data_IF_872022421177
#
_entry.id   IF_872022421177
#
_cell.length_a   1.000
_cell.length_b   1.000
_cell.length_c   1.000
_cell.angle_alpha   90.00
_cell.angle_beta   90.00
_cell.angle_gamma   90.00
#
_symmetry.space_group_name_H-M   'P 1'
#
loop_
_entity.id
_entity.type
_entity.pdbx_description
1 polymer ?
#
# COMPACT_ATOMS: atom_id res chain seq x y z
N UNK A 1 16.61 6.07 7.18
CA UNK A 1 15.34 4.97 6.36
C UNK A 1 16.42 4.20 7.25
N UNK A 2 15.58 2.89 7.82
CA UNK A 2 16.67 1.51 7.77
C UNK A 2 15.68 0.31 8.39
N UNK A 3 14.58 0.73 9.29
CA UNK A 3 14.31 -0.15 10.66
C UNK A 3 13.44 -1.49 9.71
N UNK A 4 12.39 -1.08 8.85
CA UNK A 4 11.43 -2.19 8.26
C UNK A 4 12.44 -2.24 6.73
N UNK A 5 13.38 -2.05 6.29
CA UNK A 5 13.87 -2.38 4.62
C UNK A 5 14.47 -3.36 4.79
N UNK A 6 14.46 -4.48 4.12
CA UNK A 6 14.52 -5.68 4.08
C UNK A 6 16.32 -5.34 3.98
N UNK A 7 17.18 -6.27 4.64
CA UNK A 7 18.36 -6.14 4.15
C UNK A 7 18.98 -6.96 2.31
N UNK A 8 18.06 -7.61 2.02
CA UNK A 8 18.33 -7.97 0.57
C UNK A 8 16.80 -7.78 -0.28
N UNK A 9 17.23 -6.93 -1.28
CA UNK A 9 16.17 -6.90 -2.07
C UNK A 9 15.28 -8.39 -2.35
N UNK A 10 13.82 -8.12 -2.49
CA UNK A 10 12.51 -9.30 -2.85
C UNK A 10 11.44 -8.63 -3.78
N UNK A 11 12.03 -7.86 -4.47
CA UNK A 11 11.05 -7.22 -5.20
C UNK A 11 11.47 -7.48 -7.06
N UNK A 12 10.64 -8.17 -7.50
CA UNK A 12 10.84 -8.41 -9.30
C UNK A 12 10.41 -7.23 -9.80
N UNK A 13 10.36 -6.70 -11.16
CA UNK A 13 10.18 -5.65 -12.03
C UNK A 13 10.60 -3.87 -11.21
N UNK A 14 10.37 -3.44 -12.30
CA UNK A 14 10.87 -2.06 -11.88
C UNK A 14 10.98 -1.42 -10.52
N UNK A 15 12.24 -1.48 -10.12
CA UNK A 15 13.06 -0.67 -8.59
C UNK A 15 13.37 0.65 -9.11
N UNK A 16 12.65 1.16 -7.82
CA UNK A 16 12.97 2.64 -7.71
C UNK A 16 12.67 2.93 -5.90
N UNK A 17 13.39 3.74 -5.41
CA UNK A 17 13.60 4.22 -4.20
C UNK A 17 12.02 4.22 -3.40
N UNK A 18 11.62 4.96 -4.76
CA UNK A 18 9.45 4.93 -3.79
C UNK A 18 8.74 3.65 -4.23
N UNK A 19 9.07 2.97 -5.19
CA UNK A 19 8.45 1.55 -4.86
C UNK A 19 9.01 0.74 -3.81
N UNK A 20 10.22 0.79 -3.13
CA UNK A 20 11.03 -0.02 -2.39
C UNK A 20 10.53 0.68 -1.27
N UNK A 21 9.95 1.68 -0.78
CA UNK A 21 9.32 2.40 -0.13
C UNK A 21 7.96 1.89 0.44
N UNK A 22 7.36 1.79 -0.71
CA UNK A 22 6.12 1.43 -0.87
C UNK A 22 5.73 0.06 -0.39
N UNK A 23 6.81 -1.08 -0.40
CA UNK A 23 6.52 -2.24 -0.91
C UNK A 23 6.94 -2.62 0.67
N UNK A 24 7.56 -1.90 1.37
CA UNK A 24 8.27 -1.60 2.97
C UNK A 24 6.96 -1.41 3.86
N UNK A 25 6.26 -0.86 3.29
CA UNK A 25 4.81 -0.12 3.91
C UNK A 25 3.88 -0.64 3.73
N UNK A 26 3.76 -1.69 2.75
CA UNK A 26 2.92 -2.93 2.43
C UNK A 26 3.34 -4.14 3.46
N UNK A 27 4.39 -4.52 3.46
CA UNK A 27 5.04 -5.09 4.06
C UNK A 27 4.12 -5.35 5.72
N UNK A 28 4.82 -4.12 6.37
CA UNK A 28 4.48 -3.47 7.45
C UNK A 28 3.26 -3.24 7.91
N UNK A 29 2.71 -2.94 7.11
CA UNK A 29 1.11 -2.91 7.39
C UNK A 29 0.34 -4.09 7.64
N UNK A 30 0.33 -4.96 6.49
CA UNK A 30 0.58 -6.69 6.99
C UNK A 30 0.67 -7.20 7.72
N UNK A 31 1.66 -6.73 8.41
CA UNK A 31 2.44 -7.37 10.16
C UNK A 31 1.15 -7.04 11.08
N UNK A 32 0.80 -5.65 10.79
CA UNK A 32 0.24 -4.86 12.08
C UNK A 32 -0.79 -4.34 12.03
N UNK A 33 -1.74 -5.23 10.75
CA UNK A 33 -3.05 -4.97 10.62
C UNK A 33 -4.17 -5.46 11.54
N UNK A 34 -3.58 -6.63 12.00
CA UNK A 34 -4.70 -7.07 13.23
C UNK A 34 -4.37 -5.98 14.66
N UNK A 35 -3.72 -5.84 15.09
CA UNK A 35 -3.13 -5.12 16.40
C UNK A 35 -3.64 -3.24 15.96
N UNK A 36 -3.77 -2.93 14.63
CA UNK A 36 -4.29 -1.60 14.51
C UNK A 36 -5.57 -1.85 14.08
N UNK A 37 -6.31 -3.03 14.11
CA UNK A 37 -7.86 -3.18 14.32
C UNK A 37 -8.60 -3.32 15.29
N UNK A 38 -8.03 -4.00 16.40
CA UNK A 38 -7.88 -4.44 17.72
C UNK A 38 -8.34 -2.86 18.57
N UNK A 39 -6.92 -2.12 18.63
CA UNK A 39 -6.89 -0.96 18.56
C UNK A 39 -8.35 0.20 18.20
N UNK A 40 -8.35 0.23 17.54
CA UNK A 40 -9.58 1.25 16.36
C UNK A 40 -10.69 0.93 16.63
N UNK A 41 -10.93 -0.89 17.39
CA UNK A 41 -12.63 -1.40 17.75
C UNK A 41 -12.78 -0.70 19.24
N UNK A 42 -11.53 -1.32 20.17
CA UNK A 42 -11.13 -0.59 21.31
C UNK A 42 -11.79 1.33 21.75
N UNK A 43 -11.44 1.69 20.55
CA UNK A 43 -11.60 3.32 20.74
C UNK A 43 -12.53 3.55 20.64
N UNK A 44 -13.59 2.95 19.75
CA UNK A 44 -14.64 3.05 18.92
C UNK A 44 -15.73 2.69 20.10
N UNK A 45 -15.43 1.72 20.91
CA UNK A 45 -16.42 0.83 21.32
C UNK A 45 -16.84 1.91 22.33
N UNK A 46 -17.99 2.69 22.50
CA UNK A 46 -18.51 3.22 23.75
C UNK A 46 -18.97 1.92 24.82
N UNK A 47 -19.12 0.45 24.98
CA UNK A 47 -19.60 0.16 26.06
C UNK A 47 -17.92 -0.15 27.44
N UNK A 48 -17.08 0.67 26.32
CA UNK A 48 -15.86 0.26 27.43
C UNK A 48 -15.31 1.04 28.14
N UNK A 49 -14.95 1.45 29.33
CA UNK A 49 -14.46 2.06 30.09
C UNK A 49 -13.36 3.51 30.01
N UNK A 50 -13.58 4.65 30.06
CA UNK A 50 -12.93 5.37 29.21
C UNK A 50 -11.43 5.75 29.46
N UNK A 51 -10.94 4.81 30.37
CA UNK A 51 -9.23 4.54 30.96
C UNK A 51 -8.85 4.00 29.46
N UNK A 52 -9.50 2.86 29.27
CA UNK A 52 -9.10 1.79 28.29
C UNK A 52 -9.35 2.54 27.00
N UNK A 53 -9.76 2.90 26.51
CA UNK A 53 -10.39 3.69 25.40
C UNK A 53 -9.01 4.52 24.83
N UNK A 54 -8.74 5.84 26.00
CA UNK A 54 -7.63 6.53 26.10
C UNK A 54 -6.34 5.95 26.51
N UNK A 55 -6.37 4.73 26.57
CA UNK A 55 -4.72 3.62 26.69
C UNK A 55 -4.88 3.62 24.67
N UNK A 56 -6.17 2.72 24.37
CA UNK A 56 -5.97 2.28 23.26
C UNK A 56 -5.68 3.46 22.07
N UNK A 57 -6.35 4.74 22.01
CA UNK A 57 -5.61 5.79 21.49
C UNK A 57 -4.12 6.32 21.63
N UNK A 58 -3.74 6.01 22.61
CA UNK A 58 -2.35 6.96 23.15
C UNK A 58 -1.41 5.88 22.52
N UNK A 59 -1.68 4.26 22.52
CA UNK A 59 -0.98 3.12 21.78
C UNK A 59 -1.05 3.46 20.08
N UNK A 60 -2.53 3.62 19.89
CA UNK A 60 -2.86 3.76 18.35
C UNK A 60 -1.55 5.10 17.20
N UNK A 61 -1.53 6.03 18.20
CA UNK A 61 -1.19 7.28 17.90
C UNK A 61 0.72 7.03 17.90
N UNK A 62 1.26 5.96 19.00
CA UNK A 62 2.61 6.06 19.21
C UNK A 62 2.94 5.09 17.94
N UNK A 63 2.40 4.25 17.34
CA UNK A 63 2.60 3.37 16.36
C UNK A 63 3.12 3.69 15.24
N UNK A 64 4.14 3.15 14.79
CA UNK A 64 4.97 4.18 13.58
C UNK A 64 4.51 4.73 12.24
N UNK A 65 4.91 5.57 11.31
CA UNK A 65 4.07 6.06 10.09
C UNK A 65 3.50 4.93 9.07
N UNK A 66 4.82 3.79 9.15
CA UNK A 66 4.22 3.06 8.00
C UNK A 66 2.94 1.68 7.93
N UNK A 67 2.62 1.65 9.67
CA UNK A 67 1.64 0.47 9.84
C UNK A 67 0.24 1.24 9.70
N UNK A 68 0.50 2.35 8.90
CA UNK A 68 -1.16 3.17 8.59
C UNK A 68 -1.38 2.87 7.07
N UNK A 69 -2.29 2.32 6.87
CA UNK A 69 -3.43 2.27 5.45
C UNK A 69 -3.48 3.54 5.02
N UNK A 70 -3.35 4.78 5.04
CA UNK A 70 -3.48 5.73 4.57
C UNK A 70 -1.90 6.09 3.75
N UNK A 71 -0.65 5.44 4.19
CA UNK A 71 0.51 5.45 3.39
C UNK A 71 1.16 4.86 2.52
N UNK A 72 -0.26 4.00 2.07
CA UNK A 72 0.17 3.36 0.88
C UNK A 72 -0.59 3.78 -0.21
N UNK A 73 0.24 3.80 -1.34
CA UNK A 73 0.05 4.19 -2.61
C UNK A 73 0.24 3.38 -3.62
N UNK A 74 -0.62 3.43 -4.63
CA UNK A 74 -0.59 2.52 -5.97
C UNK A 74 0.44 3.08 -6.85
N UNK A 75 1.56 2.08 -7.51
CA UNK A 75 2.63 2.26 -7.75
C UNK A 75 2.52 1.56 -8.96
N UNK A 76 3.16 1.91 -10.49
CA UNK A 76 3.51 1.31 -11.53
C UNK A 76 4.01 0.09 -11.24
N UNK A 77 4.23 -1.06 -11.53
CA UNK A 77 4.99 -2.07 -11.87
C UNK A 77 6.13 -1.99 -12.86
N UNK A 78 5.57 -1.71 -14.09
CA UNK A 78 6.95 -1.71 -14.55
C UNK A 78 7.53 -0.08 -14.68
N UNK A 79 7.22 0.94 -14.51
CA UNK A 79 7.35 2.22 -14.43
C UNK A 79 7.64 2.96 -12.98
N UNK A 80 7.21 2.61 -11.76
CA UNK A 80 7.23 3.05 -11.01
C UNK A 80 6.47 4.57 -10.28
N UNK A 81 5.39 4.93 -11.37
CA UNK A 81 4.97 6.03 -11.23
C UNK A 81 3.70 6.06 -10.18
N UNK A 82 3.06 6.86 -9.74
CA UNK A 82 2.31 6.85 -8.28
C UNK A 82 1.16 7.73 -9.23
N UNK A 83 0.94 8.43 -10.35
CA UNK A 83 -0.15 9.02 -10.78
C UNK A 83 -0.39 8.26 -11.88
N UNK A 84 -1.80 7.94 -12.23
CA UNK A 84 -2.59 7.30 -13.51
C UNK A 84 -2.60 6.06 -13.37
N UNK A 85 -2.62 5.39 -12.24
CA UNK A 85 -2.10 3.73 -11.93
C UNK A 85 -3.51 3.14 -12.29
N UNK A 86 -3.73 2.40 -12.96
CA UNK A 86 -5.03 1.58 -13.19
C UNK A 86 -5.02 0.37 -12.46
N UNK A 87 -6.29 0.32 -11.75
CA UNK A 87 -6.05 -1.17 -10.00
C UNK A 87 -5.77 -2.27 -10.87
N UNK A 88 -6.80 -2.61 -11.92
CA UNK A 88 -6.38 -3.75 -12.48
C UNK A 88 -5.30 -4.34 -13.16
N UNK A 89 -5.07 -3.69 -13.26
CA UNK A 89 -3.62 -3.57 -14.71
C UNK A 89 -2.43 -3.40 -13.46
N UNK A 90 -2.31 -2.55 -12.48
CA UNK A 90 -1.43 -2.06 -11.53
C UNK A 90 -0.35 -1.69 -12.63
N UNK A 91 -0.56 -0.76 -13.75
CA UNK A 91 0.42 -0.23 -14.78
C UNK A 91 -0.15 1.26 -14.53
N UNK A 92 0.93 2.31 -14.82
CA UNK A 92 0.52 3.54 -15.13
C UNK A 92 0.01 3.40 -16.58
N UNK A 93 -1.02 4.62 -16.91
CA UNK A 93 -1.76 5.04 -18.19
C UNK A 93 -0.84 4.95 -19.53
N UNK A 94 0.78 5.31 -19.62
CA UNK A 94 1.31 4.81 -20.55
C UNK A 94 1.94 3.79 -20.84
N UNK A 95 2.38 2.96 -20.01
CA UNK A 95 2.71 1.44 -19.97
C UNK A 95 1.71 0.71 -20.35
N UNK A 96 0.27 1.13 -19.73
CA UNK A 96 -0.89 0.45 -19.88
C UNK A 96 -1.15 0.53 -21.83
N UNK A 97 -1.03 1.48 -21.92
CA UNK A 97 -1.12 1.46 -23.58
C UNK A 97 -0.20 1.16 -24.63
N UNK A 98 0.73 0.77 -24.20
CA UNK A 98 1.86 0.53 -25.01
C UNK A 98 1.85 -0.90 -24.74
N UNK A 99 1.63 -1.88 -23.72
CA UNK A 99 1.27 -3.02 -23.35
C UNK A 99 -0.19 -3.36 -24.25
N UNK A 100 -0.98 -2.83 -23.90
CA UNK A 100 -2.24 -3.07 -24.46
C UNK A 100 -2.24 -3.14 -26.35
N UNK A 101 -1.26 -2.49 -26.97
CA UNK A 101 -1.04 -2.28 -27.88
C UNK A 101 0.07 -3.24 -28.81
N UNK A 102 0.74 -3.79 -27.99
CA UNK A 102 1.65 -4.66 -28.25
C UNK A 102 0.66 -6.72 -27.68
N UNK A 103 -0.39 -6.00 -27.10
CA UNK A 103 -0.98 -7.25 -27.55
C UNK A 103 -0.65 -8.07 -25.38
N UNK A 104 -0.16 -7.83 -25.14
CA UNK A 104 0.27 -8.33 -23.75
C UNK A 104 -0.98 -8.42 -22.62
N UNK A 105 -1.82 -6.88 -22.93
CA UNK A 105 -2.88 -7.43 -21.74
C UNK A 105 -4.00 -8.39 -22.17
N UNK A 106 -4.54 -9.35 -21.52
CA UNK A 106 -5.42 -10.42 -22.32
C UNK A 106 -6.81 -9.14 -22.16
N UNK A 107 -7.48 -9.59 -23.23
CA UNK A 107 -9.00 -8.93 -23.41
C UNK A 107 -9.09 -7.33 -23.56
N UNK A 108 -7.85 -6.92 -23.54
CA UNK A 108 -7.89 -5.29 -24.21
C UNK A 108 -7.70 -5.55 -25.46
N UNK A 109 -8.68 -4.40 -26.01
CA UNK A 109 -8.50 -4.04 -27.45
C UNK A 109 -9.04 -2.29 -27.64
N UNK A 110 -8.41 -1.98 -28.69
CA UNK A 110 -9.14 -0.60 -29.10
C UNK A 110 -10.55 -0.55 -29.15
N UNK A 111 -11.27 0.30 -28.59
CA UNK A 111 -12.74 0.78 -28.64
C UNK A 111 -12.64 1.32 -30.03
N UNK A 112 -14.04 1.22 -30.56
CA UNK A 112 -14.01 1.90 -31.72
C UNK A 112 -15.53 1.75 -31.36
N UNK A 113 -16.82 2.74 -31.77
CA UNK A 113 -17.76 2.94 -31.57
C UNK A 113 -17.93 4.15 -32.46
#
# INVERSE_FOLDING_TARGET
MSMFRAKRLDLGGFINARVIRDHTKRKVYEQFEPERQALRYAIRNTSLPQRVRAQAQLQLAQMHAYTRSTQIKNRCVAGGIARGVFRAFRLGRYQFRQQALAGELPGVKKASW
#
